data_IF_670283960756
#
_entry.id   IF_670283960756
#
_cell.length_a   1.000
_cell.length_b   1.000
_cell.length_c   1.000
_cell.angle_alpha   90.00
_cell.angle_beta   90.00
_cell.angle_gamma   90.00
#
_symmetry.space_group_name_H-M   'P 1'
#
loop_
_entity.id
_entity.type
_entity.pdbx_description
1 polymer ?
#
# COMPACT_ATOMS: atom_id res chain seq x y z
N UNK A 1 4.48 17.16 9.69
CA UNK A 1 4.44 17.04 7.80
C UNK A 1 4.08 18.36 6.78
N UNK A 2 3.14 19.13 7.23
CA UNK A 2 2.69 20.28 6.70
C UNK A 2 3.95 21.13 6.53
N UNK A 3 4.21 21.60 7.97
CA UNK A 3 5.43 22.31 8.01
C UNK A 3 6.31 22.35 7.28
N UNK A 4 6.63 20.53 6.96
CA UNK A 4 8.10 20.28 5.85
C UNK A 4 7.54 20.57 4.37
N UNK A 5 6.40 20.20 3.87
CA UNK A 5 6.29 20.11 2.62
C UNK A 5 5.42 21.36 2.17
N UNK A 6 5.32 22.68 3.27
CA UNK A 6 5.02 24.23 2.85
C UNK A 6 6.40 24.67 3.08
N UNK A 7 7.60 24.14 3.68
CA UNK A 7 9.24 24.37 3.58
C UNK A 7 9.68 24.47 1.73
N UNK A 8 9.61 22.92 1.20
CA UNK A 8 9.50 22.72 -0.15
C UNK A 8 8.99 23.04 -1.23
N UNK A 9 7.76 23.80 -1.11
CA UNK A 9 7.08 24.36 -1.81
C UNK A 9 7.14 25.55 -2.13
N UNK A 10 8.18 26.64 -0.92
CA UNK A 10 8.25 28.04 -0.80
C UNK A 10 9.50 28.27 -1.86
N UNK A 11 10.39 27.16 -1.83
CA UNK A 11 11.41 27.47 -2.44
C UNK A 11 11.12 27.59 -4.05
N UNK A 12 11.72 28.35 -4.74
CA UNK A 12 11.24 28.43 -6.75
C UNK A 12 11.32 27.37 -7.22
N UNK A 13 10.54 27.14 -8.26
CA UNK A 13 10.38 26.50 -9.10
C UNK A 13 9.63 25.23 -9.12
N UNK A 14 8.96 24.43 -10.32
CA UNK A 14 7.92 23.15 -10.20
C UNK A 14 7.78 22.56 -9.54
N UNK A 15 8.77 21.56 -9.60
CA UNK A 15 8.75 20.57 -8.39
C UNK A 15 8.51 20.93 -6.70
N UNK A 16 8.04 19.87 -6.58
CA UNK A 16 7.29 20.23 -4.79
C UNK A 16 8.53 20.10 -3.59
N UNK A 17 8.60 18.63 -4.33
CA UNK A 17 9.66 17.91 -3.02
C UNK A 17 11.43 18.60 -3.63
N UNK A 18 11.69 19.46 -2.95
CA UNK A 18 13.14 20.28 -3.12
C UNK A 18 13.54 20.81 -1.37
N UNK A 19 14.82 21.18 -1.46
CA UNK A 19 15.50 21.82 -0.19
C UNK A 19 16.88 22.45 -0.45
N UNK A 20 17.24 22.87 0.20
CA UNK A 20 18.91 23.86 0.08
C UNK A 20 19.92 22.83 0.37
N UNK A 21 20.87 22.38 0.08
CA UNK A 21 21.55 21.72 0.59
C UNK A 21 22.55 22.52 1.72
N UNK A 22 24.05 22.23 2.17
CA UNK A 22 24.35 22.91 3.51
C UNK A 22 25.14 23.56 2.50
N UNK A 23 25.72 23.91 1.38
CA UNK A 23 26.05 24.53 0.59
C UNK A 23 25.06 25.94 -0.20
N UNK A 24 23.90 25.96 0.56
CA UNK A 24 22.36 26.21 -0.44
C UNK A 24 22.60 26.42 -1.34
N UNK A 25 22.91 25.37 -2.30
CA UNK A 25 22.39 25.29 -3.34
C UNK A 25 20.86 24.16 -3.45
N UNK A 26 20.32 24.63 -4.48
CA UNK A 26 18.59 23.79 -4.20
C UNK A 26 19.14 22.57 -5.11
N UNK A 27 18.81 21.88 -4.14
CA UNK A 27 18.19 20.37 -4.41
C UNK A 27 16.67 20.05 -4.79
N UNK A 28 17.05 18.96 -6.02
CA UNK A 28 15.22 18.08 -5.93
C UNK A 28 15.33 16.86 -5.34
N UNK A 29 14.30 15.99 -5.19
CA UNK A 29 14.01 15.19 -4.68
C UNK A 29 13.18 14.17 -6.34
N UNK A 30 13.63 13.13 -6.91
CA UNK A 30 12.81 12.72 -7.19
C UNK A 30 12.50 10.97 -7.12
N UNK A 31 12.16 10.05 -7.73
CA UNK A 31 11.49 8.89 -7.43
C UNK A 31 13.33 7.75 -7.38
N UNK A 32 14.31 8.21 -8.01
CA UNK A 32 15.30 7.74 -7.75
C UNK A 32 15.98 7.74 -6.39
N UNK A 33 16.15 9.27 -5.95
CA UNK A 33 16.80 9.55 -4.97
C UNK A 33 15.76 8.32 -3.57
N UNK A 34 14.41 8.62 -4.08
CA UNK A 34 13.59 8.12 -2.82
C UNK A 34 14.05 6.32 -2.87
N UNK A 35 14.20 5.68 -4.00
CA UNK A 35 14.49 4.21 -4.06
C UNK A 35 15.86 3.75 -3.64
N UNK A 36 16.89 5.04 -4.13
CA UNK A 36 18.16 4.94 -3.08
C UNK A 36 18.19 5.04 -2.17
N UNK A 37 17.63 6.00 -1.16
CA UNK A 37 17.54 5.54 0.19
C UNK A 37 16.94 4.85 0.85
N UNK A 38 15.85 4.19 0.41
CA UNK A 38 15.17 3.13 0.99
C UNK A 38 16.01 1.83 0.67
N UNK A 39 16.76 1.51 -0.20
CA UNK A 39 17.98 0.18 -1.04
C UNK A 39 18.37 0.82 0.63
N UNK A 40 19.38 1.78 0.52
CA UNK A 40 20.63 2.17 1.26
C UNK A 40 20.28 1.76 3.37
N UNK A 41 18.83 2.39 3.58
CA UNK A 41 18.07 1.84 4.72
C UNK A 41 17.36 0.95 5.33
N UNK A 42 17.10 0.15 4.32
CA UNK A 42 15.69 -1.44 4.23
C UNK A 42 16.80 -2.33 4.07
N UNK A 43 18.34 -2.77 3.59
CA UNK A 43 19.18 -3.15 3.41
C UNK A 43 19.90 -3.53 4.10
N UNK A 44 19.80 -4.85 5.52
CA UNK A 44 20.74 -5.09 6.65
C UNK A 44 22.06 -5.56 5.88
N UNK A 45 23.05 -5.99 6.47
CA UNK A 45 24.06 -6.12 6.27
C UNK A 45 24.15 -7.40 5.18
N UNK A 46 23.35 -8.21 4.76
CA UNK A 46 23.17 -8.97 3.52
C UNK A 46 22.44 -8.58 2.66
N UNK A 47 23.48 -7.41 1.91
CA UNK A 47 22.82 -6.60 0.69
C UNK A 47 23.04 -7.58 -1.03
N UNK A 48 22.97 -8.98 -0.47
CA UNK A 48 22.73 -10.01 -1.76
C UNK A 48 21.08 -10.20 -2.08
N UNK A 49 20.52 -10.01 -0.90
CA UNK A 49 19.22 -11.09 -1.21
C UNK A 49 18.01 -10.34 -1.49
N UNK A 50 17.47 -8.71 -0.98
CA UNK A 50 16.31 -8.23 -1.51
C UNK A 50 16.81 -6.31 -1.85
N UNK A 51 16.66 -5.90 -2.94
CA UNK A 51 16.60 -4.20 -2.80
C UNK A 51 14.92 -3.86 -2.68
N UNK A 52 14.31 -3.33 -1.23
CA UNK A 52 13.10 -2.95 -1.34
C UNK A 52 13.26 -1.76 -1.92
N UNK A 53 11.79 -1.18 -2.80
CA UNK A 53 11.04 -0.02 -3.24
C UNK A 53 9.88 0.34 -2.92
N UNK A 54 10.00 2.14 -3.32
CA UNK A 54 8.59 2.64 -2.79
C UNK A 54 7.63 1.77 -3.74
N UNK A 55 7.63 0.82 -4.54
CA UNK A 55 6.85 -0.02 -4.61
C UNK A 55 6.26 -1.05 -3.72
N UNK A 56 7.04 -1.62 -3.01
CA UNK A 56 6.75 -2.66 -2.22
C UNK A 56 5.98 -2.35 -0.96
N UNK A 57 6.33 -0.66 -1.00
CA UNK A 57 5.43 -0.03 0.30
C UNK A 57 3.97 0.03 -0.28
N UNK A 58 3.81 0.33 -1.41
CA UNK A 58 2.51 0.71 -1.68
C UNK A 58 1.51 -0.80 -1.84
N UNK A 59 2.35 -2.40 -2.05
CA UNK A 59 2.01 -3.66 -2.13
C UNK A 59 1.62 -4.01 -0.64
N UNK A 60 2.77 -3.83 0.05
CA UNK A 60 2.48 -4.33 1.69
C UNK A 60 1.44 -3.44 2.30
N UNK A 61 1.11 -1.81 2.11
CA UNK A 61 -0.38 -1.21 2.84
C UNK A 61 -1.01 -1.41 2.16
N UNK A 62 -1.12 -1.73 0.50
CA UNK A 62 -2.69 -2.66 0.24
C UNK A 62 -3.10 -3.95 0.43
N UNK A 63 -1.95 -4.54 1.11
CA UNK A 63 -2.34 -5.75 1.73
C UNK A 63 -2.91 -5.28 3.29
N UNK A 64 -2.03 -4.85 3.90
CA UNK A 64 -2.70 -4.22 4.84
C UNK A 64 -4.08 -3.60 5.14
N UNK A 65 -4.34 -2.96 4.34
CA UNK A 65 -5.31 -2.02 4.13
C UNK A 65 -7.02 -3.28 4.01
N UNK A 66 -6.53 -4.17 2.70
CA UNK A 66 -6.85 -5.52 2.29
C UNK A 66 -7.64 -6.22 3.78
N UNK A 67 -6.50 -6.48 4.82
CA UNK A 67 -6.57 -6.92 5.22
C UNK A 67 -7.50 -6.44 6.93
N UNK A 68 -7.41 -5.19 6.94
CA UNK A 68 -8.06 -4.42 7.79
C UNK A 68 -9.66 -4.43 7.40
N UNK A 69 -9.36 -3.67 6.61
CA UNK A 69 -11.07 -4.04 5.83
C UNK A 69 -11.97 -5.28 6.23
N UNK A 70 -11.20 -6.72 5.70
CA UNK A 70 -11.60 -8.10 5.97
C UNK A 70 -12.56 -8.05 7.54
N UNK A 71 -11.05 -7.61 8.13
CA UNK A 71 -11.23 -7.51 9.93
C UNK A 71 -12.16 -6.86 10.26
N UNK A 72 -12.74 -5.70 9.95
CA UNK A 72 -13.63 -4.52 10.56
C UNK A 72 -15.06 -5.23 10.29
N UNK A 73 -14.98 -5.65 8.48
CA UNK A 73 -16.64 -6.19 8.06
C UNK A 73 -16.58 -7.66 9.10
N UNK A 74 -15.98 -8.18 9.14
CA UNK A 74 -16.25 -9.39 9.93
C UNK A 74 -16.43 -9.47 11.33
N UNK A 75 -16.58 -8.31 11.91
CA UNK A 75 -17.09 -7.97 13.34
C UNK A 75 -18.23 -7.04 13.63
N UNK A 76 -19.53 -6.89 11.89
CA UNK A 76 -20.25 -7.19 11.63
C UNK A 76 -21.12 -8.23 11.79
N UNK A 77 -22.70 -8.31 12.01
CA UNK A 77 -23.08 -9.46 12.28
C UNK A 77 -23.24 -10.00 10.82
N UNK A 78 -23.95 -8.89 9.85
CA UNK A 78 -24.01 -9.14 8.60
C UNK A 78 -22.23 -10.07 7.90
N UNK A 79 -21.00 -9.33 8.40
CA UNK A 79 -19.71 -10.15 7.93
C UNK A 79 -19.59 -11.48 8.90
N UNK A 80 -20.39 -11.56 9.67
CA UNK A 80 -19.81 -12.88 10.70
C UNK A 80 -20.71 -13.94 9.56
N UNK A 81 -21.92 -13.81 9.66
CA UNK A 81 -22.44 -14.63 8.27
C UNK A 81 -22.15 -14.86 7.39
N UNK A 82 -21.18 -13.95 6.83
CA UNK A 82 -20.26 -14.34 5.60
C UNK A 82 -19.18 -15.63 5.51
N UNK A 83 -18.65 -15.23 6.81
CA UNK A 83 -17.35 -16.00 7.12
C UNK A 83 -18.18 -17.66 7.35
N UNK A 84 -19.18 -17.67 7.91
CA UNK A 84 -19.79 -19.00 8.29
C UNK A 84 -20.57 -19.57 7.17
N UNK A 85 -20.35 -18.54 6.02
CA UNK A 85 -20.89 -19.31 4.98
C UNK A 85 -19.75 -20.34 3.69
N UNK A 86 -20.23 -21.38 2.98
CA UNK A 86 -19.31 -21.98 2.80
C UNK A 86 -17.95 -21.41 1.84
N UNK A 87 -16.98 -22.21 1.88
CA UNK A 87 -15.78 -21.70 1.03
C UNK A 87 -16.41 -21.22 -0.40
N UNK A 88 -15.16 -20.25 -0.89
CA UNK A 88 -15.90 -19.69 -2.21
C UNK A 88 -17.61 -19.48 -2.83
N UNK A 89 -17.62 -19.26 -1.41
CA UNK A 89 -19.75 -18.54 -1.72
C UNK A 89 -19.81 -17.51 -2.71
N UNK A 90 -20.65 -16.82 -3.44
CA UNK A 90 -20.63 -16.04 -3.90
C UNK A 90 -20.50 -14.62 -3.03
N UNK A 91 -21.06 -14.79 -1.18
CA UNK A 91 -21.24 -13.48 -0.99
C UNK A 91 -19.50 -13.93 -0.54
N UNK A 92 -18.88 -14.72 -0.08
CA UNK A 92 -17.04 -14.21 0.18
C UNK A 92 -16.65 -13.69 -0.99
N UNK A 93 -16.95 -13.83 -2.34
CA UNK A 93 -16.47 -13.33 -3.71
C UNK A 93 -16.94 -11.66 -3.70
N UNK A 94 -18.21 -11.77 -3.03
CA UNK A 94 -18.55 -10.28 -3.31
C UNK A 94 -17.97 -9.40 -2.28
N UNK A 95 -17.90 -10.01 -1.20
CA UNK A 95 -16.79 -9.07 0.12
C UNK A 95 -15.42 -8.81 -0.80
N UNK A 96 -14.98 -9.75 -1.17
CA UNK A 96 -13.22 -9.79 -1.51
C UNK A 96 -13.73 -8.63 -2.88
N UNK A 97 -14.54 -8.38 -3.90
CA UNK A 97 -14.53 -7.55 -4.29
C UNK A 97 -14.64 -6.06 -4.10
N UNK A 98 -15.74 -5.21 -2.81
CA UNK A 98 -16.07 -4.68 -2.52
C UNK A 98 -14.65 -4.23 -1.67
N UNK A 99 -13.78 -5.02 -0.82
CA UNK A 99 -12.39 -5.06 -0.61
C UNK A 99 -11.71 -4.59 -1.50
N UNK A 100 -11.65 -4.84 -2.38
CA UNK A 100 -10.46 -4.64 -3.98
C UNK A 100 -10.72 -3.20 -3.76
N UNK A 101 -11.86 -2.76 -3.89
CA UNK A 101 -12.63 -1.18 -5.13
C UNK A 101 -12.22 -0.66 -3.36
N UNK A 102 -12.50 -0.42 -2.57
CA UNK A 102 -11.99 -0.28 -1.31
C UNK A 102 -10.32 0.37 -1.06
N UNK A 103 -9.84 -0.90 -1.35
CA UNK A 103 -8.91 -0.25 -1.19
C UNK A 103 -7.60 0.09 -2.50
N UNK A 104 -8.56 0.26 -3.41
CA UNK A 104 -8.20 0.41 -5.20
C UNK A 104 -8.50 2.39 -4.87
N UNK A 105 -9.52 2.60 -4.27
CA UNK A 105 -10.13 3.77 -4.08
C UNK A 105 -8.91 4.79 -3.21
N UNK A 106 -8.26 4.06 -2.12
CA UNK A 106 -7.20 4.44 -1.24
C UNK A 106 -5.93 4.99 -1.93
N UNK A 107 -5.65 3.79 -2.84
CA UNK A 107 -4.36 4.00 -3.71
C UNK A 107 -4.06 4.56 -4.44
N UNK A 108 -5.60 4.90 -5.00
CA UNK A 108 -5.39 5.28 -6.79
C UNK A 108 -5.69 4.77 -7.92
N UNK A 109 -5.81 4.30 -7.83
CA UNK A 109 -5.26 2.92 -8.79
C UNK A 109 -7.34 2.63 -8.98
N UNK A 110 -7.05 1.74 -10.13
CA UNK A 110 -8.22 0.49 -11.05
C UNK A 110 -8.40 -0.36 -9.77
N UNK A 111 -9.50 -1.24 -9.60
CA UNK A 111 -9.89 -2.52 -9.14
C UNK A 111 -9.12 -3.48 -9.63
N UNK A 112 -8.88 -3.44 -10.89
CA UNK A 112 -8.16 -4.64 -11.61
C UNK A 112 -6.85 -4.72 -11.23
N UNK A 113 -5.92 -3.36 -11.42
CA UNK A 113 -4.50 -2.73 -10.82
C UNK A 113 -4.42 -3.31 -9.89
N UNK A 114 -5.15 -3.04 -8.82
CA UNK A 114 -5.03 -2.74 -7.44
C UNK A 114 -5.02 -4.80 -6.92
N UNK A 115 -5.81 -5.13 -8.02
CA UNK A 115 -5.98 -6.83 -7.21
C UNK A 115 -4.90 -7.44 -7.86
N UNK A 116 -4.69 -7.25 -8.86
CA UNK A 116 -3.10 -7.94 -9.83
C UNK A 116 -1.69 -7.22 -9.50
N UNK A 117 -1.81 -6.18 -8.95
CA UNK A 117 -0.45 -5.91 -8.66
C UNK A 117 0.04 -5.24 -7.13
N UNK A 118 -0.90 -5.35 -6.58
CA UNK A 118 -1.04 -4.58 -5.25
C UNK A 118 -1.22 -5.02 -3.85
N UNK A 119 -2.71 -5.82 -3.82
CA UNK A 119 -2.99 -6.35 -2.40
C UNK A 119 -2.02 -8.01 -3.10
N UNK A 120 -1.77 -8.42 -1.87
CA UNK A 120 -1.03 -9.86 -1.81
C UNK A 120 -2.23 -11.07 -2.15
N UNK A 121 -2.18 -12.15 -2.86
CA UNK A 121 -3.31 -12.81 -3.33
C UNK A 121 -3.59 -13.52 -2.21
N UNK A 122 -2.53 -14.05 -1.17
CA UNK A 122 -3.12 -14.79 0.28
C UNK A 122 -3.91 -14.46 1.09
N UNK A 123 -4.17 -13.19 0.64
CA UNK A 123 -5.23 -12.81 1.56
C UNK A 123 -6.67 -12.65 1.14
N UNK A 124 -6.96 -12.77 -0.44
CA UNK A 124 -7.76 -13.56 -1.02
C UNK A 124 -8.48 -14.77 -0.82
N UNK A 125 -6.98 -15.50 -1.01
CA UNK A 125 -6.76 -16.77 -1.21
C UNK A 125 -7.29 -17.39 0.17
N UNK A 126 -6.76 -17.33 1.34
CA UNK A 126 -7.11 -17.26 2.57
C UNK A 126 -8.69 -17.09 3.32
N UNK A 127 -8.88 -16.11 2.58
CA UNK A 127 -10.52 -15.36 3.00
C UNK A 127 -11.34 -16.61 2.13
N UNK A 128 -11.36 -16.72 0.97
CA UNK A 128 -12.30 -17.73 0.06
C UNK A 128 -12.21 -19.14 0.22
N UNK A 129 -10.87 -19.76 1.09
CA UNK A 129 -10.93 -20.91 1.78
C UNK A 129 -11.81 -21.07 2.61
N UNK A 130 -11.94 -20.12 3.36
CA UNK A 130 -13.08 -20.08 5.02
C UNK A 130 -11.48 -20.29 6.09
N UNK A 131 -10.56 -19.34 5.51
CA UNK A 131 -9.11 -19.25 6.90
C UNK A 131 -9.37 -18.16 7.49
N UNK A 132 -9.13 -18.11 8.50
CA UNK A 132 -8.87 -16.59 8.90
C UNK A 132 -7.53 -16.35 8.52
N UNK A 133 -7.53 -14.84 8.33
CA UNK A 133 -6.24 -14.43 8.26
C UNK A 133 -4.90 -14.44 9.01
#
# INVERSE_FOLDING_TARGET
MIDIVQACSELPGYQIFKYLDDNGHKQVVDSSDINDYLRMHTCGMDCESKLYSAKDFRTWMASVLAASYLYDELQTTAGANILASAPESAERQQLVTDMVKSVAAELGNTPTVCRASYIHPIIIERFLAGGIL
#
